data_IF_066723746732
#
_entry.id   IF_066723746732
#
_cell.length_a   1.000
_cell.length_b   1.000
_cell.length_c   1.000
_cell.angle_alpha   90.00
_cell.angle_beta   90.00
_cell.angle_gamma   90.00
#
_symmetry.space_group_name_H-M   'P 1'
#
loop_
_entity.id
_entity.type
_entity.pdbx_description
1 polymer ?
#
# COMPACT_ATOMS: atom_id res chain seq x y z
N UNK A 1 13.31 15.99 -31.36
CA UNK A 1 14.27 16.39 -31.08
C UNK A 1 14.47 16.20 -30.00
N UNK A 2 15.53 15.34 -28.85
CA UNK A 2 16.25 15.00 -27.76
C UNK A 2 16.55 16.15 -27.06
N UNK A 3 15.96 17.11 -26.25
CA UNK A 3 16.46 18.22 -25.35
C UNK A 3 17.31 18.10 -24.65
N UNK A 4 19.32 18.20 -24.63
CA UNK A 4 19.91 17.78 -23.83
C UNK A 4 19.69 18.14 -22.32
N UNK A 5 19.26 19.54 -22.24
CA UNK A 5 18.62 19.80 -20.76
C UNK A 5 17.49 18.89 -19.89
N UNK A 6 16.65 18.45 -20.78
CA UNK A 6 15.99 17.96 -20.40
C UNK A 6 16.34 15.62 -20.13
N UNK A 7 17.60 15.70 -20.83
CA UNK A 7 18.16 14.28 -19.94
C UNK A 7 18.83 15.07 -19.47
N UNK A 8 19.70 15.76 -19.00
CA UNK A 8 20.45 16.17 -18.06
C UNK A 8 19.53 16.84 -16.38
N UNK A 9 18.40 16.87 -16.84
CA UNK A 9 16.90 17.26 -15.41
C UNK A 9 16.97 15.74 -15.57
N UNK A 10 16.30 14.92 -15.90
CA UNK A 10 16.16 13.20 -15.85
C UNK A 10 17.27 13.09 -15.24
N UNK A 11 18.77 12.81 -15.62
CA UNK A 11 19.64 12.13 -14.85
C UNK A 11 20.28 12.32 -13.83
N UNK A 12 19.62 13.80 -13.66
CA UNK A 12 20.02 14.63 -11.93
C UNK A 12 18.60 14.04 -11.16
N UNK A 13 17.31 13.70 -11.45
CA UNK A 13 16.07 13.14 -10.68
C UNK A 13 16.67 11.66 -10.42
N UNK A 14 17.13 11.43 -11.08
CA UNK A 14 17.60 9.49 -10.68
C UNK A 14 19.13 9.77 -10.42
N UNK A 15 20.13 10.51 -10.34
CA UNK A 15 21.39 10.24 -9.52
C UNK A 15 21.58 10.95 -8.08
N UNK A 16 20.64 12.14 -8.16
CA UNK A 16 20.64 13.18 -7.12
C UNK A 16 19.48 13.31 -5.72
N UNK A 17 18.24 12.89 -6.59
CA UNK A 17 16.72 13.13 -6.40
C UNK A 17 16.24 12.13 -5.70
N UNK A 18 16.66 10.89 -5.29
CA UNK A 18 15.87 9.79 -5.75
C UNK A 18 14.78 9.05 -6.34
N UNK A 19 14.73 9.47 -7.80
CA UNK A 19 13.93 9.46 -8.27
C UNK A 19 13.72 7.87 -8.63
N UNK A 20 12.71 6.79 -8.18
CA UNK A 20 12.60 5.40 -8.92
C UNK A 20 11.23 4.83 -9.74
N UNK A 21 11.08 4.21 -10.29
CA UNK A 21 10.13 2.97 -10.43
C UNK A 21 10.07 2.27 -9.71
N UNK A 22 9.07 2.74 -8.56
CA UNK A 22 9.13 1.61 -7.64
C UNK A 22 8.77 0.12 -7.62
N UNK A 23 7.68 0.24 -8.67
CA UNK A 23 7.39 -1.19 -8.71
C UNK A 23 6.98 -1.39 -10.57
N UNK A 24 7.07 -2.52 -11.54
CA UNK A 24 6.68 -3.18 -12.33
C UNK A 24 5.92 -3.91 -11.47
N UNK A 25 4.20 -4.03 -11.50
CA UNK A 25 3.60 -5.42 -10.91
C UNK A 25 3.02 -5.65 -12.10
N UNK A 26 2.64 -6.98 -12.11
CA UNK A 26 1.82 -7.94 -12.99
C UNK A 26 0.38 -8.01 -12.75
N UNK A 27 -0.19 -7.48 -12.40
CA UNK A 27 -1.83 -8.49 -12.16
C UNK A 27 -2.18 -9.84 -12.83
N UNK A 28 -3.00 -10.49 -12.57
CA UNK A 28 -3.55 -11.84 -13.09
C UNK A 28 -4.49 -11.91 -12.29
N UNK A 29 -5.41 -12.52 -12.97
CA UNK A 29 -6.28 -13.13 -13.47
C UNK A 29 -6.52 -14.69 -12.84
N UNK A 30 -6.96 -15.25 -11.25
CA UNK A 30 -7.22 -16.70 -11.50
C UNK A 30 -8.10 -17.22 -11.47
N UNK A 31 -9.63 -16.36 -11.85
CA UNK A 31 -10.76 -17.11 -11.65
C UNK A 31 -11.11 -18.59 -12.22
N UNK A 32 -10.47 -18.65 -13.59
CA UNK A 32 -10.28 -19.97 -14.18
C UNK A 32 -9.30 -21.05 -13.48
N UNK A 33 -8.62 -21.18 -12.67
CA UNK A 33 -7.94 -21.95 -11.51
C UNK A 33 -9.17 -22.24 -10.31
N UNK A 34 -10.06 -22.11 -10.31
CA UNK A 34 -11.09 -22.31 -9.39
C UNK A 34 -11.66 -23.88 -9.83
N UNK A 35 -11.63 -24.88 -8.36
CA UNK A 35 -11.90 -26.02 -8.74
C UNK A 35 -12.82 -26.35 -7.76
N UNK A 36 -13.70 -27.52 -7.74
CA UNK A 36 -13.77 -27.96 -6.05
C UNK A 36 -12.76 -28.94 -5.48
N UNK A 37 -11.60 -29.53 -5.92
CA UNK A 37 -10.46 -29.99 -5.85
C UNK A 37 -9.37 -28.93 -5.34
N UNK A 38 -8.70 -28.91 -4.29
CA UNK A 38 -7.34 -28.45 -3.85
C UNK A 38 -6.39 -28.42 -4.47
N UNK A 39 -6.07 -29.60 -5.18
CA UNK A 39 -4.87 -30.01 -5.95
C UNK A 39 -4.46 -29.37 -7.41
N UNK A 40 -5.99 -29.59 -7.83
CA UNK A 40 -6.04 -28.64 -8.90
C UNK A 40 -5.87 -27.40 -9.06
N UNK A 41 -6.76 -26.79 -7.87
CA UNK A 41 -6.71 -25.58 -7.63
C UNK A 41 -4.97 -24.51 -7.45
N UNK A 42 -4.44 -25.51 -6.81
CA UNK A 42 -2.93 -25.35 -6.37
C UNK A 42 -1.95 -25.52 -7.99
N UNK A 43 -2.50 -26.73 -8.69
CA UNK A 43 -1.94 -26.75 -9.76
C UNK A 43 -1.86 -26.00 -10.97
N UNK A 44 -3.07 -25.22 -10.69
CA UNK A 44 -3.37 -24.28 -11.73
C UNK A 44 -3.19 -22.91 -11.17
N UNK A 45 -3.04 -22.81 -10.08
CA UNK A 45 -2.09 -21.66 -9.92
C UNK A 45 -0.96 -21.49 -9.85
N UNK A 46 -0.13 -22.04 -9.34
CA UNK A 46 1.08 -22.34 -9.61
C UNK A 46 2.00 -22.20 -11.43
N UNK A 47 0.82 -23.09 -12.48
CA UNK A 47 1.13 -22.91 -13.79
C UNK A 47 1.01 -21.30 -14.24
N UNK A 48 -0.19 -21.00 -13.99
CA UNK A 48 -0.44 -19.56 -14.42
C UNK A 48 0.77 -18.72 -14.36
N UNK A 49 0.61 -18.24 -12.73
CA UNK A 49 1.61 -17.24 -12.04
C UNK A 49 3.05 -17.95 -13.06
N UNK A 50 3.65 -19.13 -12.81
CA UNK A 50 4.93 -19.48 -13.43
C UNK A 50 5.13 -19.10 -15.41
N UNK A 51 3.94 -19.05 -15.53
CA UNK A 51 3.85 -19.22 -17.12
C UNK A 51 3.78 -17.65 -17.77
N UNK A 52 2.91 -17.10 -16.96
CA UNK A 52 2.37 -15.63 -17.41
C UNK A 52 3.80 -14.86 -16.77
N UNK A 53 4.47 -15.06 -15.63
CA UNK A 53 5.03 -13.66 -14.85
C UNK A 53 6.56 -14.13 -14.82
N UNK A 54 7.01 -15.35 -15.88
CA UNK A 54 8.47 -16.01 -16.22
C UNK A 54 9.63 -14.97 -17.02
N UNK A 55 9.04 -14.06 -17.39
CA UNK A 55 9.59 -12.94 -17.88
C UNK A 55 9.82 -11.75 -17.79
N UNK A 56 8.90 -11.64 -16.24
CA UNK A 56 8.73 -10.41 -15.87
C UNK A 56 9.75 -9.27 -15.05
N UNK A 57 10.79 -10.47 -14.29
CA UNK A 57 11.82 -9.70 -13.93
C UNK A 57 12.80 -9.24 -14.49
N UNK A 58 13.31 -10.25 -15.52
CA UNK A 58 14.15 -9.80 -16.61
C UNK A 58 14.01 -8.93 -17.06
N UNK A 59 12.52 -8.69 -17.82
CA UNK A 59 12.35 -7.99 -18.66
C UNK A 59 12.20 -6.11 -17.33
N UNK A 60 12.20 -5.74 -16.67
CA UNK A 60 12.15 -4.80 -15.84
C UNK A 60 13.88 -4.86 -15.45
N UNK A 61 14.38 -5.63 -15.50
CA UNK A 61 16.34 -5.27 -15.00
C UNK A 61 16.71 -4.93 -16.62
N UNK A 62 16.20 -5.28 -17.69
CA UNK A 62 16.65 -4.74 -19.05
C UNK A 62 16.19 -3.73 -18.89
N UNK A 63 14.97 -3.15 -19.02
CA UNK A 63 14.38 -1.55 -19.13
C UNK A 63 15.38 -0.77 -17.89
N UNK A 64 15.13 -1.46 -16.87
CA UNK A 64 16.16 -0.35 -15.83
C UNK A 64 17.62 -0.06 -16.07
N UNK A 65 18.12 -0.98 -16.83
CA UNK A 65 19.47 -1.20 -17.23
C UNK A 65 20.07 0.17 -18.86
N UNK A 66 18.71 -0.45 -19.48
CA UNK A 66 18.58 0.32 -21.47
C UNK A 66 18.07 1.83 -20.92
N UNK A 67 17.11 2.73 -19.47
CA UNK A 67 16.63 3.84 -19.35
C UNK A 67 17.58 4.48 -18.30
N UNK A 68 18.31 3.79 -18.02
CA UNK A 68 19.29 3.74 -16.95
C UNK A 68 17.83 5.03 -15.48
N UNK A 69 17.05 4.46 -15.92
CA UNK A 69 16.25 4.44 -14.16
C UNK A 69 15.99 3.28 -13.22
N UNK A 70 16.37 3.10 -12.33
CA UNK A 70 15.78 2.34 -11.16
C UNK A 70 14.35 1.94 -11.24
N UNK A 71 14.25 0.09 -11.46
CA UNK A 71 12.89 -0.51 -11.30
C UNK A 71 13.36 -1.55 -10.15
N UNK A 72 12.57 -0.91 -8.45
CA UNK A 72 13.14 -1.13 -7.58
C UNK A 72 12.63 -2.72 -7.08
N UNK A 73 11.04 -2.95 -7.76
CA UNK A 73 10.23 -3.97 -7.28
C UNK A 73 9.59 -4.49 -8.70
N UNK A 74 10.42 -6.09 -8.73
CA UNK A 74 8.81 -6.48 -9.61
C UNK A 74 8.09 -7.12 -8.83
N UNK A 75 6.51 -7.28 -9.16
CA UNK A 75 5.84 -7.70 -7.95
C UNK A 75 4.45 -8.24 -9.04
N UNK A 76 3.66 -9.07 -8.43
CA UNK A 76 2.39 -9.76 -9.21
C UNK A 76 1.21 -9.37 -7.97
N UNK A 77 0.08 -9.27 -8.44
CA UNK A 77 -0.97 -9.17 -8.04
C UNK A 77 -1.93 -9.99 -8.50
N UNK A 78 -2.67 -10.52 -7.49
CA UNK A 78 -3.50 -11.57 -7.98
C UNK A 78 -5.29 -11.70 -7.63
N UNK A 79 -5.94 -12.23 -8.50
CA UNK A 79 -7.71 -12.12 -7.91
C UNK A 79 -7.30 -12.40 -6.59
N UNK A 80 -8.31 -11.97 -5.82
CA UNK A 80 -8.49 -12.27 -4.08
C UNK A 80 -8.69 -14.18 -4.34
N UNK A 81 -8.07 -14.78 -3.27
CA UNK A 81 -8.09 -15.85 -2.92
C UNK A 81 -9.14 -16.11 -2.92
N UNK A 82 -9.39 -15.74 -1.64
CA UNK A 82 -10.96 -15.93 -1.24
C UNK A 82 -12.39 -16.22 -1.96
N UNK A 83 -12.26 -15.37 -3.12
CA UNK A 83 -13.02 -16.15 -4.50
C UNK A 83 -12.50 -17.36 -5.15
N UNK A 84 -11.32 -17.60 -5.55
CA UNK A 84 -10.42 -18.65 -6.30
C UNK A 84 -10.99 -20.12 -5.48
N UNK A 85 -10.58 -20.05 -4.06
CA UNK A 85 -10.02 -20.72 -2.87
C UNK A 85 -12.05 -21.78 -2.73
N UNK A 86 -13.10 -20.39 -3.19
CA UNK A 86 -14.17 -20.85 -2.36
C UNK A 86 -15.05 -22.17 -2.81
N UNK A 87 -14.44 -23.06 -4.08
CA UNK A 87 -15.25 -24.45 -3.57
C UNK A 87 -14.52 -25.24 -3.17
N UNK A 88 -13.18 -24.95 -3.41
CA UNK A 88 -12.49 -26.40 -2.47
C UNK A 88 -11.95 -26.35 -0.96
N UNK A 89 -11.65 -25.03 -0.24
CA UNK A 89 -11.29 -24.96 0.98
C UNK A 89 -12.32 -25.04 1.82
N UNK A 90 -12.40 -25.95 2.53
CA UNK A 90 -13.16 -26.84 3.93
C UNK A 90 -13.10 -25.62 5.51
N UNK A 91 -11.85 -25.28 5.68
CA UNK A 91 -10.80 -25.31 6.68
C UNK A 91 -9.83 -24.23 6.48
N UNK A 92 -9.38 -23.41 7.19
CA UNK A 92 -8.40 -22.59 7.40
C UNK A 92 -6.91 -22.77 6.44
N UNK A 93 -6.39 -24.21 7.13
CA UNK A 93 -5.55 -24.91 7.00
C UNK A 93 -5.35 -24.93 4.98
N UNK A 94 -6.41 -25.01 4.50
CA UNK A 94 -6.54 -25.56 3.17
C UNK A 94 -6.34 -23.92 2.19
N UNK A 95 -6.66 -23.32 2.86
CA UNK A 95 -5.89 -21.62 2.49
C UNK A 95 -4.60 -21.56 2.37
N UNK A 96 -3.96 -21.78 3.56
CA UNK A 96 -2.33 -21.87 3.82
C UNK A 96 -1.96 -22.88 3.41
N UNK A 97 -2.38 -24.01 2.62
CA UNK A 97 -1.54 -24.99 1.51
C UNK A 97 -1.74 -23.92 -0.06
N UNK A 98 -2.38 -22.88 -0.32
CA UNK A 98 -2.85 -22.15 -1.43
C UNK A 98 -2.04 -21.15 -1.43
N UNK A 99 -1.63 -20.71 -0.21
CA UNK A 99 -0.70 -19.88 0.26
C UNK A 99 0.96 -20.06 0.21
N UNK A 100 1.20 -21.26 0.53
CA UNK A 100 2.45 -21.43 0.14
C UNK A 100 2.71 -22.08 -1.21
N UNK A 101 1.69 -22.54 -1.93
CA UNK A 101 1.90 -22.73 -3.44
C UNK A 101 1.93 -21.09 -4.20
N UNK A 102 1.39 -20.11 -4.07
CA UNK A 102 1.75 -18.82 -4.27
C UNK A 102 2.67 -18.57 -3.88
N UNK A 103 3.13 -18.78 -2.90
CA UNK A 103 4.77 -18.62 -2.17
C UNK A 103 5.71 -19.08 -3.05
N UNK A 104 5.85 -20.25 -3.38
CA UNK A 104 6.84 -21.50 -4.21
C UNK A 104 6.48 -20.54 -5.77
N UNK A 105 5.54 -20.04 -6.18
CA UNK A 105 5.32 -19.79 -7.97
C UNK A 105 5.93 -18.12 -7.88
N UNK A 106 6.31 -17.35 -6.95
CA UNK A 106 6.75 -16.29 -6.33
C UNK A 106 7.92 -16.08 -6.59
N UNK A 107 8.96 -17.09 -5.76
CA UNK A 107 10.67 -17.57 -5.42
C UNK A 107 10.61 -17.88 -7.02
N UNK A 108 10.11 -19.00 -7.88
CA UNK A 108 10.16 -19.35 -8.95
C UNK A 108 10.28 -18.48 -9.78
N UNK A 109 9.10 -17.66 -9.97
CA UNK A 109 9.49 -16.26 -10.89
C UNK A 109 10.54 -16.04 -10.46
N UNK A 110 10.98 -15.30 -9.20
CA UNK A 110 12.18 -14.18 -8.81
C UNK A 110 11.47 -12.91 -8.49
N UNK A 111 9.88 -12.86 -8.22
CA UNK A 111 9.52 -11.51 -7.76
C UNK A 111 10.12 -11.31 -6.50
N UNK A 112 9.83 -9.86 -6.12
CA UNK A 112 9.99 -9.16 -4.61
C UNK A 112 8.48 -9.63 -3.87
N UNK A 113 7.59 -9.24 -4.38
CA UNK A 113 6.26 -9.52 -3.42
C UNK A 113 5.31 -10.41 -4.16
N UNK A 114 4.11 -10.75 -3.59
CA UNK A 114 2.80 -11.21 -4.54
C UNK A 114 1.75 -11.01 -3.75
N UNK A 115 1.10 -9.96 -3.84
CA UNK A 115 -0.51 -9.56 -3.24
C UNK A 115 -2.04 -10.18 -3.29
N UNK A 116 -2.79 -10.32 -3.00
CA UNK A 116 -3.85 -11.09 -3.18
C UNK A 116 -4.28 -11.95 -2.42
N UNK A 117 -4.01 -12.69 -1.20
CA UNK A 117 -4.28 -13.60 -0.55
C UNK A 117 -5.24 -12.30 0.54
N UNK A 118 -5.98 -12.68 -0.47
CA UNK A 118 -6.88 -11.27 0.31
C UNK A 118 -8.61 -11.73 0.40
N UNK A 119 -9.36 -11.13 1.01
CA UNK A 119 -10.85 -11.09 1.10
C UNK A 119 -11.41 -9.46 1.28
N UNK A 120 -12.48 -9.32 -0.09
CA UNK A 120 -13.40 -8.25 -0.08
C UNK A 120 -14.60 -8.14 0.95
N UNK A 121 -14.69 -8.07 1.70
CA UNK A 121 -15.78 -8.10 2.96
C UNK A 121 -16.73 -6.84 3.44
N UNK A 122 -16.81 -5.97 2.28
CA UNK A 122 -17.31 -4.38 2.87
C UNK A 122 -18.56 -4.71 3.03
N UNK A 123 -19.63 -5.87 2.64
CA UNK A 123 -20.96 -5.21 3.03
C UNK A 123 -21.05 -6.30 3.82
N UNK A 124 -20.68 -7.48 3.77
CA UNK A 124 -20.94 -9.11 4.02
C UNK A 124 -19.68 -10.24 3.70
N UNK A 125 -19.57 -11.05 4.52
CA UNK A 125 -18.35 -12.22 4.67
C UNK A 125 -18.84 -13.51 4.50
N UNK A 126 -18.51 -14.00 3.75
CA UNK A 126 -19.09 -15.58 3.07
C UNK A 126 -17.97 -16.31 3.70
N UNK A 127 -18.40 -17.55 4.11
CA UNK A 127 -18.03 -18.78 4.99
C UNK A 127 -16.31 -18.84 4.61
N UNK A 128 -16.17 -18.69 2.88
CA UNK A 128 -14.71 -18.20 2.16
C UNK A 128 -14.52 -17.12 2.52
N UNK A 129 -14.16 -15.91 2.75
CA UNK A 129 -13.83 -15.25 3.07
C UNK A 129 -13.72 -15.45 4.84
N UNK A 130 -14.25 -15.58 5.51
CA UNK A 130 -13.94 -16.00 7.14
C UNK A 130 -12.85 -17.16 7.42
N UNK A 131 -12.70 -18.01 6.55
CA UNK A 131 -11.71 -19.28 6.31
C UNK A 131 -10.27 -19.07 5.95
N UNK A 132 -10.45 -18.16 4.77
CA UNK A 132 -9.27 -16.95 4.26
C UNK A 132 -8.75 -16.05 5.46
N UNK A 133 -9.70 -15.82 6.06
CA UNK A 133 -9.33 -14.17 7.39
C UNK A 133 -8.57 -15.34 8.39
N UNK A 134 -9.03 -16.21 8.72
CA UNK A 134 -8.73 -16.93 9.95
C UNK A 134 -7.37 -17.84 9.80
N UNK A 135 -7.06 -18.35 8.19
CA UNK A 135 -5.77 -18.58 7.69
C UNK A 135 -4.50 -17.47 7.58
N UNK A 136 -4.90 -16.39 7.81
CA UNK A 136 -3.79 -15.36 7.48
C UNK A 136 -2.71 -15.31 8.62
N UNK A 137 -2.73 -15.49 9.88
CA UNK A 137 -2.00 -15.39 10.63
C UNK A 137 -1.18 -16.56 10.62
N UNK A 138 -1.11 -17.61 10.05
CA UNK A 138 -0.68 -19.05 9.90
C UNK A 138 0.39 -18.85 8.36
N UNK A 139 -0.49 -18.19 7.62
CA UNK A 139 -0.19 -17.84 6.35
C UNK A 139 1.52 -17.10 5.92
N UNK A 140 0.75 -16.04 6.81
CA UNK A 140 1.88 -14.74 6.95
C UNK A 140 3.65 -15.25 7.23
N UNK A 141 3.29 -16.07 8.40
CA UNK A 141 4.10 -16.91 9.37
C UNK A 141 5.31 -17.82 8.58
N UNK A 142 4.73 -18.40 7.86
CA UNK A 142 4.96 -19.62 6.96
C UNK A 142 5.31 -19.38 5.49
N UNK A 143 5.68 -18.09 5.00
CA UNK A 143 5.60 -17.97 3.75
C UNK A 143 6.49 -16.20 3.67
N UNK A 144 7.15 -15.89 2.77
CA UNK A 144 8.30 -15.31 2.61
C UNK A 144 7.49 -13.77 1.96
N UNK A 145 7.25 -14.27 0.61
CA UNK A 145 6.71 -13.04 -0.34
C UNK A 145 5.56 -12.73 -0.64
N UNK A 146 4.53 -13.38 0.31
CA UNK A 146 2.60 -13.05 0.20
C UNK A 146 2.55 -11.74 0.57
N UNK A 147 1.88 -11.15 0.36
CA UNK A 147 1.47 -9.95 1.21
C UNK A 147 -0.48 -10.29 0.98
N UNK A 148 -0.97 -9.71 2.70
CA UNK A 148 -2.58 -9.76 2.56
C UNK A 148 -3.19 -8.45 2.78
N UNK A 149 -4.35 -8.50 2.51
CA UNK A 149 -5.39 -7.54 2.64
C UNK A 149 -6.86 -7.74 2.52
N UNK A 150 -7.35 -7.25 3.73
CA UNK A 150 -8.67 -7.43 3.66
C UNK A 150 -9.39 -5.99 3.59
N UNK A 151 -10.50 -5.89 2.74
CA UNK A 151 -11.30 -4.81 2.74
C UNK A 151 -12.59 -4.90 3.70
N UNK A 152 -12.77 -3.65 4.33
CA UNK A 152 -13.76 -3.74 5.64
C UNK A 152 -15.10 -2.77 5.44
N UNK A 153 -14.77 -1.84 4.63
CA UNK A 153 -15.61 -1.04 4.05
C UNK A 153 -16.04 -0.13 2.75
N UNK A 154 -16.64 0.65 2.46
CA UNK A 154 -16.79 1.18 1.47
C UNK A 154 -17.46 2.55 1.73
N UNK A 155 -17.58 3.74 1.02
CA UNK A 155 -18.50 4.58 0.61
C UNK A 155 -19.89 4.41 0.36
N UNK A 156 -20.11 3.19 -0.87
CA UNK A 156 -21.25 2.44 -1.17
C UNK A 156 -21.84 1.26 -0.03
N UNK A 157 -21.21 0.82 0.83
CA UNK A 157 -21.77 0.14 1.45
C UNK A 157 -22.06 -0.28 3.14
N UNK A 158 -20.91 0.95 3.64
CA UNK A 158 -20.53 1.14 4.86
C UNK A 158 -19.83 0.46 5.20
N UNK A 159 -19.44 0.32 6.72
CA UNK A 159 -18.63 -0.45 7.57
C UNK A 159 -18.76 -1.88 7.61
N UNK A 160 -18.17 -2.98 7.64
CA UNK A 160 -18.56 -4.01 8.00
C UNK A 160 -17.92 -4.32 9.36
N UNK A 161 -18.33 -4.23 10.92
CA UNK A 161 -18.35 -4.08 11.75
C UNK A 161 -17.82 -5.59 12.48
N UNK A 162 -18.22 -6.68 12.09
CA UNK A 162 -17.84 -7.80 12.35
C UNK A 162 -16.42 -8.16 11.42
N UNK A 163 -16.35 -8.05 10.38
CA UNK A 163 -15.13 -8.03 9.70
C UNK A 163 -13.99 -7.01 10.62
N UNK A 164 -14.00 -5.79 11.25
CA UNK A 164 -13.22 -4.69 11.95
C UNK A 164 -12.79 -5.86 13.02
N UNK A 165 -13.87 -5.87 13.59
CA UNK A 165 -13.43 -6.57 15.08
C UNK A 165 -12.50 -8.35 14.49
N UNK A 166 -12.99 -8.88 13.76
CA UNK A 166 -12.10 -9.90 13.63
C UNK A 166 -10.76 -9.54 13.04
N UNK A 167 -10.67 -8.20 12.07
CA UNK A 167 -9.35 -7.83 11.97
C UNK A 167 -8.41 -7.47 12.65
N UNK A 168 -8.79 -7.24 13.96
CA UNK A 168 -7.73 -6.78 15.54
C UNK A 168 -7.58 -8.08 15.82
N UNK A 169 -8.63 -8.76 16.05
CA UNK A 169 -8.00 -10.15 16.35
C UNK A 169 -6.67 -11.00 15.43
N UNK A 170 -7.02 -10.84 13.95
CA UNK A 170 -6.15 -11.65 12.89
C UNK A 170 -4.73 -10.76 13.33
N UNK A 171 -4.49 -9.02 13.43
CA UNK A 171 -3.53 -8.27 13.36
C UNK A 171 -2.34 -8.88 14.97
N UNK A 172 -3.51 -9.13 16.15
CA UNK A 172 -2.77 -9.49 17.13
C UNK A 172 -2.40 -10.88 16.91
N UNK A 173 -3.04 -11.66 16.47
CA UNK A 173 -2.45 -13.53 15.73
C UNK A 173 -1.37 -13.63 15.13
N UNK A 174 -1.21 -12.71 14.29
CA UNK A 174 -0.39 -12.68 12.87
C UNK A 174 1.18 -12.03 13.80
N UNK A 175 0.84 -10.82 14.69
CA UNK A 175 1.78 -10.15 15.29
C UNK A 175 3.00 -11.74 16.44
N UNK A 176 1.59 -12.17 17.31
CA UNK A 176 2.64 -13.05 17.74
C UNK A 176 3.00 -15.11 17.36
N UNK A 177 2.35 -14.96 15.90
CA UNK A 177 2.74 -16.11 15.16
C UNK A 177 4.06 -15.39 14.41
N UNK A 178 4.41 -14.37 14.24
CA UNK A 178 5.50 -13.73 13.57
C UNK A 178 6.06 -12.74 14.56
N UNK A 179 6.44 -12.99 16.19
CA UNK A 179 7.18 -12.58 17.36
C UNK A 179 8.48 -12.89 17.44
N UNK A 180 9.03 -13.74 16.91
CA UNK A 180 10.59 -14.10 16.42
C UNK A 180 11.09 -13.35 15.41
N UNK A 181 10.45 -12.64 13.94
CA UNK A 181 10.99 -11.47 13.63
C UNK A 181 9.73 -10.63 13.53
N UNK A 182 10.25 -10.08 14.80
CA UNK A 182 9.60 -8.45 15.74
C UNK A 182 8.23 -8.19 14.66
N UNK A 183 7.27 -9.18 14.78
CA UNK A 183 6.06 -9.12 14.21
C UNK A 183 5.63 -8.75 12.66
N UNK A 184 7.08 -9.21 11.65
CA UNK A 184 7.32 -8.55 10.30
C UNK A 184 6.03 -8.86 9.70
N UNK A 185 4.99 -10.24 9.77
CA UNK A 185 3.93 -10.83 9.63
C UNK A 185 3.17 -9.43 9.42
N UNK A 186 2.74 -8.44 10.18
CA UNK A 186 1.80 -7.53 10.50
C UNK A 186 1.93 -6.41 9.10
N UNK A 187 4.01 -6.14 9.08
CA UNK A 187 3.76 -5.12 8.18
C UNK A 187 3.55 -6.03 6.34
N UNK A 188 3.49 -7.43 6.30
CA UNK A 188 2.45 -7.98 5.32
C UNK A 188 0.76 -8.39 4.89
N UNK A 189 0.48 -7.42 6.20
CA UNK A 189 -1.00 -6.97 5.91
C UNK A 189 -1.69 -6.02 5.94
N UNK A 190 -2.57 -5.66 5.33
CA UNK A 190 -3.23 -4.24 5.49
C UNK A 190 -4.35 -4.33 5.40
N UNK A 191 -5.58 -3.52 6.05
CA UNK A 191 -6.96 -3.19 6.43
C UNK A 191 -7.87 -2.37 5.53
N UNK A 192 -8.32 -2.23 4.59
CA UNK A 192 -8.89 -1.08 3.70
C UNK A 192 -10.19 -1.02 3.76
N UNK A 193 -10.10 0.06 3.21
CA UNK A 193 -11.70 0.52 2.88
C UNK A 193 -11.60 1.59 2.00
N UNK A 194 -12.95 1.58 0.94
CA UNK A 194 -12.22 2.14 -0.74
C UNK A 194 -11.09 1.35 -1.02
N UNK A 195 -11.07 0.17 -1.60
CA UNK A 195 -9.73 -0.53 -1.75
C UNK A 195 -9.51 -0.60 -3.53
N UNK A 196 -8.82 0.20 -4.10
CA UNK A 196 -8.87 0.06 -5.51
C UNK A 196 -8.60 -1.24 -5.87
N UNK A 197 -9.20 -1.84 -7.34
CA UNK A 197 -8.84 -2.79 -7.74
C UNK A 197 -7.45 -2.79 -8.76
N UNK A 198 -6.98 -1.66 -8.89
CA UNK A 198 -5.56 -1.58 -9.76
C UNK A 198 -4.06 -1.60 -9.23
N UNK A 199 -4.00 -1.49 -7.67
CA UNK A 199 -2.81 -0.85 -7.18
C UNK A 199 -1.71 -1.93 -6.95
N UNK A 200 -0.93 -1.30 -7.66
CA UNK A 200 0.69 -1.91 -7.66
C UNK A 200 1.20 -2.04 -6.33
N UNK A 201 0.92 -1.26 -5.36
CA UNK A 201 1.82 -0.97 -4.27
C UNK A 201 1.38 -2.69 -3.51
N UNK A 202 2.22 -3.27 -2.52
CA UNK A 202 2.08 -3.47 -1.80
C UNK A 202 2.28 -3.31 -0.18
N UNK A 203 1.37 -3.85 0.95
CA UNK A 203 0.76 -4.78 1.02
C UNK A 203 -0.63 -4.98 0.64
N UNK A 204 -1.94 -3.93 0.25
CA UNK A 204 -2.90 -3.90 -0.08
C UNK A 204 -3.21 -4.36 -2.00
N UNK A 205 -2.23 -4.77 -2.42
CA UNK A 205 -2.32 -5.14 -3.91
C UNK A 205 -3.09 -5.97 -3.76
N UNK A 206 -4.20 -6.39 -5.33
CA UNK A 206 -5.07 -7.29 -5.29
C UNK A 206 -5.22 -6.96 -6.98
N UNK A 207 -5.76 -7.92 -8.07
CA UNK A 207 -6.11 -7.81 -9.42
C UNK A 207 -7.58 -8.04 -9.04
N UNK A 208 -8.30 -7.26 -9.78
CA UNK A 208 -9.66 -6.75 -9.61
C UNK A 208 -10.23 -7.90 -10.35
N UNK A 209 -11.69 -8.39 -9.86
CA UNK A 209 -12.43 -9.36 -11.04
C UNK A 209 -13.26 -8.60 -12.11
N UNK A 210 -12.78 -7.58 -12.43
CA UNK A 210 -12.92 -6.70 -13.89
C UNK A 210 -11.96 -6.30 -14.70
N UNK A 211 -10.90 -6.82 -13.99
CA UNK A 211 -9.81 -6.59 -14.92
C UNK A 211 -9.59 -7.41 -15.87
N UNK A 212 -8.49 -7.46 -16.92
CA UNK A 212 -8.33 -8.26 -18.28
C UNK A 212 -7.64 -9.23 -17.29
N UNK A 213 -7.29 -10.68 -18.00
CA UNK A 213 -6.62 -11.75 -17.41
C UNK A 213 -4.90 -11.36 -17.29
N UNK A 214 -4.44 -10.29 -17.88
CA UNK A 214 -3.14 -10.13 -17.14
C UNK A 214 -3.21 -8.60 -17.64
N UNK A 215 -2.73 -8.17 -16.69
CA UNK A 215 -2.21 -6.46 -16.97
C UNK A 215 -1.04 -5.82 -16.21
N UNK A 216 -0.36 -4.94 -16.93
CA UNK A 216 0.82 -4.43 -16.60
C UNK A 216 0.16 -3.11 -15.91
N UNK A 217 0.68 -3.02 -14.11
CA UNK A 217 0.42 -1.44 -13.70
C UNK A 217 2.25 -1.32 -13.06
N UNK A 218 2.29 0.03 -13.20
CA UNK A 218 3.55 0.84 -12.53
C UNK A 218 3.15 1.50 -11.59
N UNK A 219 4.09 1.35 -10.53
CA UNK A 219 4.14 2.16 -9.59
C UNK A 219 5.44 3.36 -9.54
N UNK A 220 5.14 4.53 -9.57
CA UNK A 220 6.32 5.78 -9.44
C UNK A 220 6.39 6.53 -8.89
N UNK A 221 7.80 7.11 -8.21
CA UNK A 221 8.13 7.73 -6.79
C UNK A 221 9.69 8.50 -6.92
N UNK A 222 8.86 9.65 -6.16
CA UNK A 222 10.11 10.63 -6.01
C UNK A 222 9.73 12.07 -5.42
N UNK A 223 9.62 11.22 -4.12
CA UNK A 223 9.40 12.52 -2.91
C UNK A 223 10.64 13.57 -2.56
N UNK A 224 12.09 12.68 -2.95
CA UNK A 224 13.48 13.87 -2.94
C UNK A 224 13.26 14.73 -3.97
N UNK A 225 12.31 14.12 -5.07
CA UNK A 225 12.61 15.27 -6.21
C UNK A 225 11.49 16.51 -6.36
N UNK A 226 10.51 16.25 -5.34
CA UNK A 226 9.66 16.73 -5.26
C UNK A 226 9.99 18.13 -4.00
N UNK A 227 10.97 17.52 -3.22
CA UNK A 227 11.76 18.20 -2.41
C UNK A 227 12.62 19.07 -2.62
N UNK A 228 13.38 18.86 -3.41
CA UNK A 228 14.33 19.52 -4.54
C UNK A 228 14.08 20.38 -5.06
N UNK A 229 12.61 20.11 -5.93
CA UNK A 229 11.81 21.11 -6.76
C UNK A 229 11.77 22.47 -5.59
N UNK A 230 11.02 22.09 -4.61
CA UNK A 230 10.73 22.87 -3.79
C UNK A 230 11.67 24.23 -3.08
N UNK A 231 12.71 23.31 -2.62
CA UNK A 231 13.90 24.06 -2.42
C UNK A 231 14.42 25.17 -2.89
N UNK A 232 14.31 24.93 -4.21
CA UNK A 232 14.53 26.38 -5.02
C UNK A 232 13.62 27.52 -5.06
N UNK A 233 12.25 27.14 -4.38
CA UNK A 233 11.18 27.86 -4.84
C UNK A 233 10.45 28.27 -3.10
N UNK A 234 12.29 28.34 -2.19
CA UNK A 234 11.64 28.39 -0.88
C UNK A 234 11.68 30.01 -0.17
N UNK A 235 10.28 30.34 0.19
CA UNK A 235 9.67 31.54 0.58
C UNK A 235 8.55 31.97 -0.43
N UNK A 236 8.35 31.59 -1.73
CA UNK A 236 7.46 32.09 -2.97
C UNK A 236 6.00 31.86 -2.41
N UNK A 237 5.29 32.48 -3.36
CA UNK A 237 4.10 32.19 -2.98
C UNK A 237 3.37 30.74 -2.89
N UNK A 238 2.64 30.68 -2.47
CA UNK A 238 1.63 29.48 -2.54
C UNK A 238 1.51 28.88 -4.16
N UNK A 239 0.94 29.65 -5.20
CA UNK A 239 0.86 29.84 -6.63
C UNK A 239 2.47 28.96 -7.10
N UNK A 240 3.39 29.66 -6.52
CA UNK A 240 4.56 29.12 -7.17
C UNK A 240 4.46 27.62 -6.59
N UNK A 241 4.47 27.59 -5.31
CA UNK A 241 4.54 26.53 -5.18
C UNK A 241 3.63 25.27 -5.63
N UNK A 242 2.46 25.53 -5.75
CA UNK A 242 1.24 24.60 -6.50
C UNK A 242 2.02 23.86 -7.59
N UNK A 243 2.24 24.92 -8.44
CA UNK A 243 2.92 25.07 -10.28
C UNK A 243 4.22 24.09 -10.58
N UNK A 244 4.96 24.29 -9.21
CA UNK A 244 6.33 23.67 -8.87
C UNK A 244 6.03 21.87 -8.41
N UNK A 245 5.28 21.86 -8.12
CA UNK A 245 4.78 20.22 -7.05
C UNK A 245 4.15 19.29 -8.37
N UNK A 246 3.39 20.59 -9.55
CA UNK A 246 2.43 19.69 -10.62
C UNK A 246 3.43 19.86 -11.39
N UNK A 247 4.15 20.52 -11.60
CA UNK A 247 5.54 20.56 -12.85
C UNK A 247 6.15 19.48 -12.98
N UNK A 248 6.63 19.12 -11.06
CA UNK A 248 7.38 18.14 -10.92
C UNK A 248 6.73 16.63 -11.18
N UNK A 249 5.55 16.11 -10.36
CA UNK A 249 4.73 15.61 -10.71
C UNK A 249 4.36 14.78 -11.97
N UNK A 250 4.03 15.63 -13.11
CA UNK A 250 4.47 15.88 -14.48
C UNK A 250 5.50 14.70 -15.07
N UNK A 251 6.35 15.33 -14.66
CA UNK A 251 7.65 14.74 -15.39
C UNK A 251 7.94 13.13 -14.49
N UNK A 252 7.38 12.69 -13.11
CA UNK A 252 7.68 12.19 -12.65
C UNK A 252 6.86 10.97 -13.49
N UNK A 253 5.71 11.48 -13.72
CA UNK A 253 4.84 10.36 -14.65
C UNK A 253 4.95 9.92 -15.55
N UNK A 254 5.39 10.87 -16.59
CA UNK A 254 5.97 10.41 -17.58
C UNK A 254 6.76 9.39 -17.96
N UNK A 255 8.05 9.40 -16.79
CA UNK A 255 9.01 8.24 -16.57
C UNK A 255 8.54 7.23 -16.45
N UNK A 256 7.39 7.02 -15.61
CA UNK A 256 6.83 5.72 -15.36
C UNK A 256 5.93 4.84 -16.65
N UNK A 257 4.97 6.30 -17.37
CA UNK A 257 4.50 5.97 -18.81
C UNK A 257 5.64 4.78 -19.85
N UNK A 258 6.51 5.89 -19.36
CA UNK A 258 7.72 5.49 -20.63
C UNK A 258 8.00 4.01 -20.10
N UNK A 259 8.71 3.45 -18.98
CA UNK A 259 8.81 2.47 -18.61
C UNK A 259 7.21 1.01 -18.48
N UNK A 260 6.25 1.76 -18.24
CA UNK A 260 5.19 0.84 -18.57
C UNK A 260 4.81 0.39 -20.36
N UNK A 261 4.59 1.47 -20.85
CA UNK A 261 4.65 0.93 -22.14
C UNK A 261 5.83 0.15 -22.90
N UNK A 262 6.98 0.42 -22.48
CA UNK A 262 7.67 -0.86 -22.50
C UNK A 262 8.29 -1.49 -22.21
N UNK A 263 7.37 -2.09 -20.72
CA UNK A 263 7.37 -3.24 -20.20
C UNK A 263 6.11 -4.08 -20.75
N UNK A 264 5.01 -4.11 -20.93
CA UNK A 264 4.00 -4.01 -21.74
C UNK A 264 4.12 -4.48 -23.27
N UNK A 265 5.18 -4.03 -23.64
CA UNK A 265 5.47 -3.97 -25.18
C UNK A 265 6.24 -5.50 -25.14
N UNK A 266 7.30 -5.74 -24.46
CA UNK A 266 8.04 -6.91 -24.26
C UNK A 266 7.29 -8.02 -23.72
N UNK A 267 6.70 -8.10 -22.70
CA UNK A 267 5.78 -9.01 -22.12
C UNK A 267 4.37 -9.24 -23.34
N UNK A 268 4.10 -8.52 -23.95
CA UNK A 268 3.07 -8.67 -24.41
C UNK A 268 1.72 -8.68 -23.68
N UNK A 269 1.56 -8.17 -22.86
CA UNK A 269 0.21 -7.68 -21.74
C UNK A 269 0.27 -6.45 -21.84
N UNK A 270 -1.56 -6.01 -21.89
CA UNK A 270 -1.82 -4.98 -21.49
C UNK A 270 -1.06 -4.04 -20.59
N UNK A 271 -1.44 -2.70 -21.01
CA UNK A 271 -0.57 -1.95 -19.81
C UNK A 271 -2.44 -1.20 -19.26
N UNK A 272 -1.88 -0.85 -18.34
CA UNK A 272 -3.21 -0.81 -17.04
C UNK A 272 -2.97 0.66 -16.50
N UNK A 273 -2.30 1.16 -15.01
CA UNK A 273 -2.34 2.30 -14.72
C UNK A 273 -1.21 2.13 -14.56
N UNK A 274 -0.89 3.96 -14.11
CA UNK A 274 0.32 4.33 -13.27
C UNK A 274 -0.27 5.41 -12.24
N UNK A 275 0.25 4.38 -11.30
CA UNK A 275 0.11 4.90 -9.92
C UNK A 275 1.47 5.72 -9.29
N UNK A 276 0.92 7.24 -9.26
CA UNK A 276 2.20 8.33 -9.24
C UNK A 276 2.02 8.36 -7.60
N UNK A 277 2.90 7.61 -6.94
CA UNK A 277 2.60 7.65 -5.23
C UNK A 277 3.99 8.15 -4.78
N UNK A 278 3.99 9.16 -4.02
CA UNK A 278 4.81 9.83 -3.34
C UNK A 278 5.54 8.71 -2.38
N UNK A 279 5.82 8.27 -2.15
CA UNK A 279 6.13 6.74 -1.06
C UNK A 279 7.64 7.05 -0.91
N UNK A 280 8.06 6.96 0.32
CA UNK A 280 9.15 7.73 0.68
C UNK A 280 10.00 6.45 1.02
N UNK A 281 11.32 6.57 1.33
CA UNK A 281 12.31 5.31 1.75
C UNK A 281 13.21 5.70 2.76
N UNK A 282 13.74 4.78 3.63
CA UNK A 282 14.62 5.56 4.90
C UNK A 282 16.06 5.95 4.35
N UNK A 283 16.07 6.30 2.71
CA UNK A 283 16.92 7.38 2.26
C UNK A 283 16.57 8.50 2.89
N UNK A 284 17.96 8.99 3.20
CA UNK A 284 17.87 10.69 3.34
C UNK A 284 17.91 11.32 2.14
N UNK A 285 16.83 12.50 2.31
CA UNK A 285 16.24 13.48 1.26
C UNK A 285 14.94 12.48 0.74
N UNK A 286 14.40 11.44 1.04
CA UNK A 286 13.33 10.79 0.46
C UNK A 286 12.57 10.94 0.98
N UNK A 287 11.60 11.68 1.58
CA UNK A 287 10.82 12.12 3.08
C UNK A 287 9.38 12.92 2.17
N UNK A 288 8.36 12.66 2.71
CA UNK A 288 7.04 13.41 2.39
C UNK A 288 7.28 14.36 3.83
N UNK A 289 7.78 14.23 4.99
CA UNK A 289 7.88 15.26 6.15
C UNK A 289 8.49 15.98 5.59
N UNK A 290 9.89 15.82 5.22
CA UNK A 290 10.58 17.25 4.72
C UNK A 290 9.86 17.64 3.37
N UNK A 291 9.03 17.23 2.49
CA UNK A 291 8.24 17.73 1.41
C UNK A 291 7.48 19.21 2.40
N UNK A 292 6.72 18.67 3.25
CA UNK A 292 5.75 19.44 4.58
C UNK A 292 6.51 20.68 5.20
N UNK A 293 8.14 19.95 5.64
CA UNK A 293 9.01 20.83 6.23
C UNK A 293 9.29 21.95 4.92
N UNK A 294 9.26 22.01 3.82
CA UNK A 294 9.85 22.89 2.75
C UNK A 294 8.97 23.67 2.29
N UNK A 295 7.40 23.02 2.77
CA UNK A 295 6.51 24.02 2.43
C UNK A 295 6.35 25.29 3.59
N UNK A 296 6.98 24.87 4.79
CA UNK A 296 7.02 25.79 5.83
C UNK A 296 7.11 25.05 7.12
N UNK A 297 6.49 24.45 7.53
CA UNK A 297 6.55 23.84 8.40
C UNK A 297 7.90 23.21 9.59
N UNK A 298 7.82 24.07 11.18
CA UNK A 298 8.77 23.78 11.27
C UNK A 298 9.28 22.21 11.93
N UNK A 299 8.01 21.15 11.63
CA UNK A 299 8.17 19.88 11.79
C UNK A 299 6.35 19.28 11.23
N UNK A 300 6.74 17.88 10.62
CA UNK A 300 5.68 17.82 10.50
C UNK A 300 5.24 17.01 11.74
N UNK A 301 3.50 17.41 11.66
CA UNK A 301 3.11 17.15 13.21
C UNK A 301 2.73 18.46 13.72
N UNK A 302 3.30 19.91 13.27
CA UNK A 302 2.80 20.90 13.53
C UNK A 302 1.52 21.18 13.16
N UNK A 303 0.48 22.29 13.55
CA UNK A 303 -0.75 22.95 13.29
C UNK A 303 -0.20 23.47 11.55
N UNK A 304 -1.22 23.06 11.12
CA UNK A 304 -1.36 23.36 9.30
C UNK A 304 -0.55 22.27 8.47
N UNK A 305 -0.02 21.04 9.23
CA UNK A 305 0.49 19.55 8.22
C UNK A 305 -0.59 19.24 7.61
N UNK A 306 -1.87 18.73 8.19
CA UNK A 306 -2.95 18.53 7.32
C UNK A 306 -3.45 19.09 5.90
N UNK A 307 -3.25 20.74 6.00
CA UNK A 307 -3.53 21.74 5.19
C UNK A 307 -2.36 21.56 3.85
N UNK A 308 -1.01 21.75 4.51
CA UNK A 308 0.15 21.36 3.58
C UNK A 308 -0.13 20.25 3.03
N UNK A 309 -0.92 18.91 3.66
CA UNK A 309 -0.27 17.63 2.78
C UNK A 309 -1.90 17.61 1.86
N UNK A 310 -2.29 18.43 2.61
CA UNK A 310 -3.90 18.47 1.12
C UNK A 310 -3.48 19.27 -0.43
N UNK A 311 -2.52 20.29 -0.17
CA UNK A 311 -2.02 20.84 -1.23
C UNK A 311 -1.11 19.91 -2.00
N UNK A 312 -0.11 19.44 -0.88
CA UNK A 312 0.82 18.55 -1.40
C UNK A 312 -0.08 17.46 -2.69
N UNK A 313 -0.86 16.62 -2.06
CA UNK A 313 -1.88 15.34 -2.63
C UNK A 313 -2.47 15.95 -3.92
N UNK A 314 -3.24 17.27 -3.92
CA UNK A 314 -4.09 17.44 -5.05
C UNK A 314 -2.95 17.60 -6.17
N UNK A 315 -1.76 18.67 -5.82
CA UNK A 315 -1.01 18.94 -7.01
C UNK A 315 -0.14 18.20 -7.57
N UNK A 316 0.08 16.51 -6.88
CA UNK A 316 0.54 15.30 -7.08
C UNK A 316 -0.30 14.84 -8.62
N UNK A 317 -1.52 14.55 -7.75
CA UNK A 317 -2.51 14.14 -8.35
C UNK A 317 -2.47 15.26 -10.21
N UNK A 318 -3.08 16.11 -9.50
CA UNK A 318 -3.17 16.97 -11.32
C UNK A 318 -1.95 16.85 -11.77
N UNK A 319 -0.81 17.25 -11.49
CA UNK A 319 0.32 16.85 -12.26
C UNK A 319 0.43 15.07 -13.13
N UNK A 320 -0.17 14.59 -11.81
CA UNK A 320 -0.28 13.00 -12.81
C UNK A 320 -1.34 13.29 -13.71
N UNK A 321 -2.30 13.49 -13.49
CA UNK A 321 -3.87 13.60 -14.12
C UNK A 321 -3.40 14.23 -15.80
N UNK A 322 -2.44 15.71 -15.89
CA UNK A 322 -1.98 15.94 -17.14
C UNK A 322 -0.62 15.59 -17.97
N UNK A 323 -0.09 14.48 -17.00
CA UNK A 323 0.81 13.70 -17.70
C UNK A 323 0.43 12.20 -18.66
N UNK A 324 -0.48 11.73 -17.94
CA UNK A 324 -1.05 10.75 -18.55
C UNK A 324 -2.59 10.19 -18.10
N UNK A 325 -3.08 9.85 -19.04
CA UNK A 325 -4.88 9.37 -18.82
C UNK A 325 -4.79 7.76 -18.18
N UNK A 326 -3.39 7.33 -17.82
CA UNK A 326 -3.75 5.90 -17.24
C UNK A 326 -3.23 5.88 -16.02
N UNK A 327 -3.27 7.20 -14.91
CA UNK A 327 -3.42 7.62 -14.02
C UNK A 327 -4.69 6.82 -13.11
N UNK A 328 -4.03 6.04 -11.94
CA UNK A 328 -5.30 4.99 -10.92
C UNK A 328 -4.16 4.86 -9.67
N UNK A 329 -4.35 3.56 -9.48
CA UNK A 329 -4.18 3.02 -7.72
C UNK A 329 -4.13 3.57 -6.58
N UNK A 330 -3.44 4.09 -6.02
CA UNK A 330 -3.82 5.00 -4.55
C UNK A 330 -3.10 6.29 -4.88
N UNK A 331 -2.43 6.89 -6.47
CA UNK A 331 -1.94 8.30 -6.73
C UNK A 331 -1.94 9.32 -5.67
N UNK A 332 -0.58 9.67 -5.31
CA UNK A 332 -0.74 11.10 -4.17
C UNK A 332 0.21 10.72 -3.54
N UNK A 333 -0.03 11.24 -1.84
CA UNK A 333 1.63 11.24 -1.24
C UNK A 333 0.88 10.53 -0.34
N UNK A 334 1.56 9.56 0.44
CA UNK A 334 2.07 8.09 1.20
C UNK A 334 3.03 9.12 2.66
N UNK A 335 2.15 8.72 3.96
CA UNK A 335 2.75 8.99 4.70
C UNK A 335 2.75 7.74 5.80
N UNK A 336 3.98 6.80 5.29
CA UNK A 336 4.53 5.57 6.07
C UNK A 336 5.06 6.26 7.46
N UNK A 337 4.99 5.41 8.38
CA UNK A 337 5.91 6.00 9.59
C UNK A 337 7.15 5.64 9.34
N UNK A 338 7.45 4.08 9.41
CA UNK A 338 8.75 3.70 9.53
C UNK A 338 9.84 3.81 8.43
N UNK A 339 9.27 4.33 7.02
CA UNK A 339 9.27 4.65 5.50
C UNK A 339 10.01 5.80 5.59
N UNK A 340 9.97 6.47 6.48
CA UNK A 340 10.24 7.97 6.23
C UNK A 340 10.78 8.39 7.10
N UNK A 341 12.54 8.61 7.14
CA UNK A 341 13.22 9.28 8.24
C UNK A 341 12.45 10.68 9.00
N UNK A 342 11.80 11.61 7.91
CA UNK A 342 11.51 12.83 8.79
C UNK A 342 10.55 12.70 9.66
N UNK A 343 8.99 10.97 9.23
CA UNK A 343 8.13 11.20 9.53
C UNK A 343 8.79 10.23 11.31
N UNK A 344 9.63 9.23 11.11
CA UNK A 344 10.14 8.99 12.60
C UNK A 344 10.78 9.59 13.20
N UNK A 345 11.29 11.09 13.23
CA UNK A 345 11.98 12.20 13.36
C UNK A 345 10.57 12.91 13.96
N UNK A 346 9.78 12.91 13.08
CA UNK A 346 8.64 13.96 13.67
C UNK A 346 7.92 13.15 15.33
N UNK A 347 7.53 11.65 14.77
CA UNK A 347 7.34 10.86 16.21
C UNK A 347 8.38 11.10 17.13
N UNK A 348 9.55 10.96 17.18
CA UNK A 348 10.68 10.78 18.69
C UNK A 348 10.27 12.61 19.35
N UNK A 349 10.55 13.19 18.47
CA UNK A 349 10.18 14.91 18.71
C UNK A 349 8.53 15.06 19.42
N UNK A 350 7.94 14.30 19.42
CA UNK A 350 6.39 14.16 19.62
C UNK A 350 5.76 15.43 19.06
N UNK A 351 5.89 15.30 18.14
CA UNK A 351 5.56 15.88 17.20
C UNK A 351 4.27 15.12 16.19
N UNK A 352 4.39 13.65 16.07
CA UNK A 352 3.04 13.25 15.54
C UNK A 352 2.99 12.32 16.49
N UNK A 353 1.42 11.97 16.46
CA UNK A 353 1.00 10.88 17.45
C UNK A 353 -0.50 10.07 16.35
N UNK A 354 -0.78 9.18 16.65
CA UNK A 354 -1.46 8.80 16.20
C UNK A 354 -2.73 9.51 15.54
N UNK A 355 -3.09 10.44 16.54
CA UNK A 355 -4.29 11.34 16.37
C UNK A 355 -4.18 11.87 15.06
N UNK A 356 -2.96 12.49 15.57
CA UNK A 356 -2.90 13.31 14.50
C UNK A 356 -2.20 12.60 13.21
N UNK A 357 -1.87 10.92 13.17
CA UNK A 357 -1.58 10.40 11.49
C UNK A 357 -3.09 10.35 10.98
N UNK A 358 -4.30 10.04 12.05
CA UNK A 358 -5.58 9.85 11.49
C UNK A 358 -6.15 11.40 10.55
N UNK A 359 -5.82 12.58 11.43
CA UNK A 359 -6.06 13.47 11.04
C UNK A 359 -5.55 14.05 9.35
N UNK A 360 -4.41 13.70 9.52
CA UNK A 360 -3.56 13.48 8.39
C UNK A 360 -4.22 12.40 6.96
N UNK A 361 -4.34 11.65 7.41
CA UNK A 361 -5.36 10.07 6.34
C UNK A 361 -6.41 10.92 5.87
N UNK A 362 -7.23 11.64 5.93
CA UNK A 362 -8.44 12.58 5.53
C UNK A 362 -7.84 13.21 4.74
N UNK A 363 -6.53 13.29 4.04
CA UNK A 363 -6.33 14.17 3.45
C UNK A 363 -5.31 13.80 2.57
N UNK A 364 -4.35 12.52 2.39
CA UNK A 364 -3.50 11.61 2.36
C UNK A 364 -4.22 10.47 1.33
N UNK A 365 -3.08 10.20 0.38
CA UNK A 365 -3.42 8.73 -0.78
C UNK A 365 -3.94 7.36 0.29
N UNK A 366 -3.52 7.04 1.43
CA UNK A 366 -3.66 5.61 1.35
C UNK A 366 -4.02 5.62 3.11
N UNK A 367 -3.58 5.75 4.05
CA UNK A 367 -4.10 5.98 5.42
C UNK A 367 -3.32 5.61 6.42
N UNK A 368 -2.97 5.17 7.64
CA UNK A 368 -2.03 4.55 8.64
C UNK A 368 -1.21 3.59 8.15
N UNK A 369 -0.03 4.20 7.80
CA UNK A 369 0.58 2.77 7.01
C UNK A 369 2.34 2.88 8.16
N UNK A 370 2.61 1.63 8.11
CA UNK A 370 4.34 0.94 8.66
C UNK A 370 4.02 1.96 10.23
N UNK A 371 2.94 1.23 10.95
CA UNK A 371 3.18 2.02 12.32
C UNK A 371 3.45 1.11 13.48
N UNK A 372 4.22 1.41 13.99
CA UNK A 372 4.62 0.04 15.31
C UNK A 372 4.20 0.35 16.26
N UNK A 373 3.35 -0.46 17.15
CA UNK A 373 2.76 0.18 18.46
C UNK A 373 2.95 -1.03 19.59
N UNK A 374 2.99 -0.68 20.75
CA UNK A 374 2.71 -1.86 21.42
C UNK A 374 2.29 -3.48 21.86
N UNK A 375 2.91 -4.29 21.93
CA UNK A 375 2.63 -5.81 21.61
C UNK A 375 2.32 -5.73 22.50
N UNK A 376 1.10 -5.34 23.63
CA UNK A 376 0.52 -5.67 24.80
C UNK A 376 -0.98 -5.07 24.17
N UNK A 377 -0.95 -3.73 23.18
CA UNK A 377 -2.21 -3.55 22.74
C UNK A 377 -3.35 -3.90 22.27
N UNK A 378 -4.34 -4.00 23.02
CA UNK A 378 -5.71 -4.61 23.15
C UNK A 378 -6.67 -5.28 21.43
N UNK A 379 -6.65 -6.19 21.25
CA UNK A 379 -7.36 -6.24 19.91
C UNK A 379 -8.35 -5.42 19.44
N UNK A 380 -9.11 -5.09 20.47
CA UNK A 380 -10.50 -4.31 20.80
C UNK A 380 -9.98 -2.82 20.22
N UNK A 381 -8.69 -2.77 20.94
CA UNK A 381 -8.17 -1.17 20.57
C UNK A 381 -7.45 -1.05 18.69
N UNK A 382 -6.91 -2.12 18.42
CA UNK A 382 -6.70 -1.98 16.79
C UNK A 382 -7.66 -1.99 15.92
N UNK A 383 -9.14 -2.64 16.65
CA UNK A 383 -10.63 -2.94 15.99
C UNK A 383 -10.61 -1.58 15.67
N UNK A 384 -10.80 -0.82 16.89
CA UNK A 384 -11.30 1.23 17.07
C UNK A 384 -10.61 1.71 15.85
N UNK A 385 -8.96 1.38 15.66
CA UNK A 385 -8.33 2.28 14.75
C UNK A 385 -8.89 1.84 13.44
N UNK A 386 -8.83 0.53 13.25
CA UNK A 386 -9.65 0.16 11.76
C UNK A 386 -10.51 0.83 11.63
N UNK A 387 -11.85 1.12 12.51
CA UNK A 387 -12.96 1.44 12.03
C UNK A 387 -12.65 3.28 12.26
N UNK A 388 -12.14 3.69 13.02
CA UNK A 388 -11.83 4.78 12.78
C UNK A 388 -11.58 5.17 11.14
N UNK A 389 -10.20 4.53 10.65
CA UNK A 389 -9.56 4.95 9.44
C UNK A 389 -10.72 4.18 8.20
N UNK A 390 -11.70 3.60 8.59
CA UNK A 390 -12.73 3.31 7.86
C UNK A 390 -13.68 4.05 7.73
N UNK A 391 -13.88 4.62 8.54
CA UNK A 391 -14.86 5.94 8.80
C UNK A 391 -14.89 7.43 8.02
N UNK A 392 -13.18 7.53 8.08
CA UNK A 392 -12.58 8.28 7.35
C UNK A 392 -12.44 8.33 5.93
N UNK A 393 -12.32 6.89 5.49
CA UNK A 393 -12.30 6.82 4.17
C UNK A 393 -13.33 7.10 3.22
N UNK A 394 -14.78 6.29 4.26
CA UNK A 394 -16.42 6.15 4.39
C UNK A 394 -16.73 7.64 3.59
N UNK A 395 -16.29 8.67 4.35
CA UNK A 395 -16.51 9.90 4.79
C UNK A 395 -16.54 10.68 3.56
N UNK A 396 -15.10 10.60 3.33
CA UNK A 396 -14.25 11.29 2.25
C UNK A 396 -14.13 11.33 1.10
N UNK A 397 -14.54 9.57 0.73
CA UNK A 397 -14.85 9.00 -0.65
C UNK A 397 -13.24 9.07 -1.20
N UNK A 398 -12.79 8.25 -0.03
CA UNK A 398 -11.06 8.24 -0.66
C UNK A 398 -10.22 6.80 -0.01
N UNK A 399 -9.20 5.95 -0.49
CA UNK A 399 -8.83 4.68 0.00
C UNK A 399 -8.34 5.49 1.28
N UNK A 400 -8.78 4.16 2.41
CA UNK A 400 -7.94 4.66 3.56
C UNK A 400 -7.31 2.77 4.04
N UNK A 401 -6.05 2.73 4.88
CA UNK A 401 -5.62 1.41 4.70
C UNK A 401 -4.78 1.41 6.55
N UNK A 402 -4.78 0.52 6.49
CA UNK A 402 -4.61 0.71 8.30
C UNK A 402 -3.42 -0.66 8.45
N UNK A 403 -2.17 -0.58 8.28
CA UNK A 403 -0.96 -1.29 8.49
C UNK A 403 -0.26 -1.33 10.15
N UNK A 404 -0.67 -1.40 11.22
CA UNK A 404 -0.68 -1.45 12.53
C UNK A 404 0.07 -2.73 12.81
N UNK A 405 1.72 -2.60 13.57
CA UNK A 405 2.39 -3.78 13.61
C UNK A 405 2.29 -3.52 15.03
N UNK A 406 1.73 -4.29 15.87
CA UNK A 406 1.90 -4.78 17.09
C UNK A 406 3.23 -5.73 17.77
N UNK A 407 4.24 -5.00 18.30
CA UNK A 407 5.53 -5.66 17.69
C UNK A 407 5.44 -6.10 19.61
N UNK A 408 5.05 -7.85 19.61
CA UNK A 408 5.67 -8.53 20.59
C UNK A 408 6.65 -8.62 21.51
N UNK A 409 6.66 -7.78 22.80
CA UNK A 409 7.77 -7.73 23.31
C UNK A 409 8.44 -6.64 23.59
N UNK A 410 7.77 -5.56 22.96
CA UNK A 410 8.19 -4.25 23.09
C UNK A 410 7.06 -3.30 23.35
N UNK A 411 7.75 -1.97 23.07
CA UNK A 411 6.65 -1.48 24.62
C UNK A 411 7.21 0.40 23.80
N UNK A 412 6.75 1.57 24.30
CA UNK A 412 6.91 2.42 24.09
C UNK A 412 8.18 3.28 24.54
N UNK A 413 9.19 3.98 23.40
CA UNK A 413 10.52 4.53 23.60
C UNK A 413 11.23 3.47 23.32
N UNK A 414 10.64 2.53 22.79
CA UNK A 414 11.53 1.42 22.11
C UNK A 414 11.38 1.83 20.31
N UNK A 415 12.52 1.05 19.36
CA UNK A 415 12.77 1.18 18.19
C UNK A 415 12.29 -0.43 17.61
N UNK A 416 11.58 -0.41 16.51
CA UNK A 416 11.98 -2.25 15.74
C UNK A 416 12.30 -1.53 14.46
N UNK A 417 13.29 -2.83 14.34
CA UNK A 417 14.07 -2.40 12.93
C UNK A 417 13.39 -3.77 11.94
N UNK A 418 12.72 -3.13 10.43
CA UNK A 418 12.29 -4.22 9.54
C UNK A 418 12.87 -4.26 8.21
N UNK A 419 13.89 -3.95 8.25
CA UNK A 419 15.38 -3.48 7.20
C UNK A 419 14.52 -3.30 5.60
N UNK A 420 15.54 -3.34 4.87
CA UNK A 420 15.18 -3.06 3.66
C UNK A 420 14.43 -1.76 3.45
N UNK A 421 13.53 -1.26 2.68
CA UNK A 421 12.69 -0.46 2.33
C UNK A 421 11.79 -0.14 3.36
N UNK A 422 11.59 -1.36 4.12
CA UNK A 422 10.31 -1.06 5.65
C UNK A 422 11.24 -0.02 6.88
N UNK A 423 12.27 -0.21 6.23
CA UNK A 423 13.18 1.02 7.56
C UNK A 423 13.07 0.34 8.79
N UNK A 424 12.97 1.07 9.77
CA UNK A 424 12.42 1.01 10.99
C UNK A 424 11.55 2.10 11.56
N UNK A 425 11.10 1.83 12.73
CA UNK A 425 9.76 2.73 13.21
C UNK A 425 10.49 2.44 15.16
N UNK A 426 10.15 4.19 15.79
CA UNK A 426 9.68 4.37 17.05
C UNK A 426 8.11 3.75 17.73
N UNK A 427 8.31 2.89 18.74
CA UNK A 427 6.55 2.30 19.20
C UNK A 427 6.08 3.27 19.45
N UNK A 428 5.01 3.94 18.47
CA UNK A 428 3.80 4.90 19.34
C UNK A 428 3.14 4.59 20.72
N UNK A 429 3.06 5.11 21.29
CA UNK A 429 1.95 5.29 22.08
C UNK A 429 -0.19 5.36 21.74
N UNK A 430 -0.43 4.41 22.10
CA UNK A 430 -1.67 4.35 21.71
C UNK A 430 -2.37 4.71 23.06
N UNK A 431 -3.77 5.16 22.66
CA UNK A 431 -4.76 5.81 23.77
C UNK A 431 -5.59 4.21 24.48
N UNK A 432 -5.51 4.10 25.75
CA UNK A 432 -5.56 2.48 26.09
C UNK A 432 -7.45 2.85 26.67
N UNK A 433 -7.79 3.95 26.63
CA UNK A 433 -9.39 4.07 26.76
C UNK A 433 -10.18 2.67 25.83
N UNK A 434 -10.93 1.89 26.95
CA UNK A 434 -11.33 0.70 26.35
C UNK A 434 -12.67 0.96 25.16
N UNK A 435 -12.73 0.52 23.92
CA UNK A 435 -13.81 0.74 23.31
C UNK A 435 -14.10 -0.52 23.15
N UNK A 436 -13.76 -1.94 23.50
CA UNK A 436 -14.50 -2.55 23.32
C UNK A 436 -15.89 -2.86 23.41
N UNK A 437 -16.91 -2.16 24.14
CA UNK A 437 -18.50 -2.30 24.15
C UNK A 437 -18.69 -1.97 22.72
N UNK A 438 -17.91 -0.69 21.86
CA UNK A 438 -18.00 -0.10 20.75
C UNK A 438 -18.02 -1.03 19.74
N UNK A 439 -16.55 -1.67 19.47
CA UNK A 439 -16.33 -2.83 18.54
C UNK A 439 -17.49 -4.24 18.39
N UNK A 440 -17.63 -4.49 19.74
CA UNK A 440 -18.32 -5.90 19.50
C UNK A 440 -20.08 -5.83 19.19
N UNK A 441 -20.44 -4.35 18.86
CA UNK A 441 -21.96 -4.30 18.17
C UNK A 441 -22.39 -5.23 17.59
N UNK A 442 -21.56 -5.81 16.51
CA UNK A 442 -22.05 -6.41 15.47
C UNK A 442 -22.39 -5.71 14.29
N UNK A 443 -22.35 -6.31 13.40
CA UNK A 443 -23.60 -5.49 12.11
C UNK A 443 -22.70 -4.66 11.36
N UNK A 444 -23.47 -3.55 10.92
CA UNK A 444 -22.16 -2.58 10.07
C UNK A 444 -22.77 -1.53 10.65
N UNK A 445 -21.82 0.30 10.70
CA UNK A 445 -21.85 0.44 10.59
C UNK A 445 -22.60 1.62 8.89
N UNK A 446 -24.05 2.03 8.54
CA UNK A 446 -24.50 2.37 6.73
C UNK A 446 -23.62 2.88 6.59
N UNK A 447 -23.80 3.35 4.97
CA UNK A 447 -23.29 4.18 4.25
C UNK A 447 -23.66 5.36 4.86
N UNK A 448 -22.90 6.70 4.42
CA UNK A 448 -23.15 8.11 4.73
C UNK A 448 -24.31 8.42 3.84
N UNK A 449 -24.81 9.43 4.06
CA UNK A 449 -26.23 9.81 3.18
C UNK A 449 -26.08 10.55 2.32
N UNK A 450 -24.56 11.27 1.70
CA UNK A 450 -23.76 11.64 0.44
C UNK A 450 -23.93 10.76 -0.15
N UNK A 451 -23.66 9.09 -0.04
CA UNK A 451 -23.78 8.42 -0.92
C UNK A 451 -24.69 7.56 -1.82
N UNK A 452 -25.45 7.98 -1.43
CA UNK A 452 -27.41 8.41 -2.23
C UNK A 452 -27.34 9.13 -3.09
N UNK A 453 -26.54 9.66 -3.60
CA UNK A 453 -26.44 10.98 -4.34
C UNK A 453 -27.00 10.17 -5.28
N UNK A 454 -27.89 10.17 -6.37
CA UNK A 454 -28.74 9.68 -7.70
C UNK A 454 -27.87 10.42 -9.21
#
# INVERSE_FOLDING_TARGET
MINIFEVNETNKMVEQENLDVRTITMGINLLDCASDNLDEVNEKIYKKITTLAKDLVSTGEDIAKEFGVPIVNKRISITPISLVGAAACKTPDDYVTIAKTIDKAAHEVGVNFIGGYSAIVSKGMTKSDELLIRSIPKALACTELICSSVNVGSTKTGINMDAVRLMGEIIKETAEYTKEDDSLGCAKLVVLCNAPDDNPFMAGAFHGVSEDDAIINVGVSGPGVVKYALEKVRGESFEVLCETIKKTAFKITRVGQLVAQEASKRLGVPFGIIDLSLAPTPAIGDSVADILEEIGLARAGAPGTTAALALLNDQVKKGGVMASSYVGGLSGAFIPVSEDQGMIDAVIDGALVIEKLEAMTCVCSVGLDMIAIPGDTKASTISGIIADEAAIGMVNQKTTAVRVIPVVGKGVGETVEFGGLLGYAPIMPVNNFDCSAFVNRKGRIPAPIHSFKN
#
